data_IF_310850557683
#
_entry.id   IF_310850557683
#
_cell.length_a   1.000
_cell.length_b   1.000
_cell.length_c   1.000
_cell.angle_alpha   90.00
_cell.angle_beta   90.00
_cell.angle_gamma   90.00
#
_symmetry.space_group_name_H-M   'P 1'
#
loop_
_entity.id
_entity.type
_entity.pdbx_description
1 polymer ?
#
# COMPACT_ATOMS: atom_id res chain seq x y z
N UNK A 1 -21.42 2.19 4.76
CA UNK A 1 -20.03 1.79 4.64
C UNK A 1 -19.13 2.22 3.70
N UNK A 2 -19.35 2.62 2.27
CA UNK A 2 -18.54 2.94 1.28
C UNK A 2 -18.44 4.81 1.58
N UNK A 3 -19.55 5.39 1.66
CA UNK A 3 -18.69 6.78 2.02
C UNK A 3 -18.09 7.21 3.39
N UNK A 4 -17.90 6.15 4.33
CA UNK A 4 -17.17 6.53 4.81
C UNK A 4 -15.55 6.38 4.30
N UNK A 5 -15.30 5.53 3.36
CA UNK A 5 -14.14 5.35 2.92
C UNK A 5 -13.82 6.09 2.45
N UNK A 6 -14.58 6.83 1.40
CA UNK A 6 -14.14 8.06 0.19
C UNK A 6 -13.80 9.04 1.18
N UNK A 7 -14.31 9.05 2.34
CA UNK A 7 -14.00 10.47 3.43
C UNK A 7 -12.40 10.15 3.99
N UNK A 8 -12.30 8.72 4.16
CA UNK A 8 -10.64 8.81 4.36
C UNK A 8 -9.96 8.60 3.74
N UNK A 9 -10.19 8.34 2.53
CA UNK A 9 -9.17 8.17 1.21
C UNK A 9 -9.06 9.59 0.85
N UNK A 10 -10.02 10.77 0.99
CA UNK A 10 -9.53 12.02 0.62
C UNK A 10 -8.77 12.37 2.25
N UNK A 11 -9.01 12.54 3.37
CA UNK A 11 -8.28 12.33 4.80
C UNK A 11 -6.50 11.72 4.24
N UNK A 12 -6.57 10.57 3.76
CA UNK A 12 -5.03 10.08 3.59
C UNK A 12 -4.64 10.78 2.57
N UNK A 13 -5.36 11.12 1.18
CA UNK A 13 -4.49 11.95 -0.04
C UNK A 13 -3.86 13.52 0.46
N UNK A 14 -4.79 13.96 1.84
CA UNK A 14 -4.38 15.11 2.14
C UNK A 14 -3.27 15.11 3.05
N UNK A 15 -3.66 14.03 4.10
CA UNK A 15 -2.54 14.33 5.14
C UNK A 15 -0.97 13.28 4.39
N UNK A 16 -1.21 12.54 3.01
CA UNK A 16 0.15 12.35 2.27
C UNK A 16 0.85 13.15 1.43
N UNK A 17 -0.11 14.29 0.98
CA UNK A 17 0.40 15.45 0.08
C UNK A 17 -0.16 14.32 -0.96
N UNK A 18 -0.71 13.92 -1.66
CA UNK A 18 -1.25 13.32 -3.28
C UNK A 18 -2.28 14.80 -3.40
N UNK A 19 -2.62 14.58 -4.97
CA UNK A 19 -3.82 15.32 -5.56
C UNK A 19 -5.13 14.67 -4.81
N UNK A 20 -6.07 15.12 -4.05
CA UNK A 20 -7.34 14.65 -3.37
C UNK A 20 -8.04 14.54 -4.10
N UNK A 21 -8.71 13.52 -4.66
CA UNK A 21 -9.76 13.33 -5.88
C UNK A 21 -10.24 11.53 -4.94
N UNK A 22 -11.41 11.65 -4.60
CA UNK A 22 -11.96 10.40 -4.47
C UNK A 22 -12.26 9.76 -5.88
N UNK A 23 -12.14 9.86 -6.58
CA UNK A 23 -12.38 8.69 -7.84
C UNK A 23 -11.17 7.96 -8.35
N UNK A 24 -10.15 8.84 -8.06
CA UNK A 24 -8.82 8.07 -8.23
C UNK A 24 -8.70 6.65 -7.23
N UNK A 25 -8.34 5.51 -8.10
CA UNK A 25 -8.22 4.40 -7.27
C UNK A 25 -6.21 4.32 -6.48
N UNK A 26 -6.60 4.51 -4.73
CA UNK A 26 -5.91 4.15 -3.95
C UNK A 26 -5.32 2.68 -3.91
N UNK A 27 -3.70 2.42 -3.86
CA UNK A 27 -3.27 0.85 -3.42
C UNK A 27 -2.03 1.24 -1.91
N UNK A 28 -2.38 0.79 -1.21
CA UNK A 28 -1.75 0.78 -0.14
C UNK A 28 -0.52 -0.34 -0.15
N UNK A 29 0.53 0.15 0.26
CA UNK A 29 1.22 -1.27 0.75
C UNK A 29 2.23 -1.02 2.32
N UNK A 30 2.22 -1.98 2.94
CA UNK A 30 2.28 -1.55 4.68
C UNK A 30 2.91 -2.94 4.90
N UNK A 31 4.26 -2.73 5.32
CA UNK A 31 5.29 -3.50 5.74
C UNK A 31 6.45 -3.73 5.98
N UNK A 32 6.76 -4.51 7.03
CA UNK A 32 8.71 -4.47 7.36
C UNK A 32 8.99 -4.50 5.53
N UNK A 33 10.57 -3.49 5.78
CA UNK A 33 11.33 -4.18 4.10
C UNK A 33 12.15 -4.61 4.23
N UNK A 34 11.91 -6.10 4.23
CA UNK A 34 12.57 -7.20 4.12
C UNK A 34 11.87 -8.11 2.52
N UNK A 35 13.46 -8.37 2.35
CA UNK A 35 13.05 -9.66 1.04
C UNK A 35 11.57 -10.35 1.20
N UNK A 36 10.95 -10.81 2.49
CA UNK A 36 10.16 -11.57 2.55
C UNK A 36 8.93 -10.72 2.25
N UNK A 37 8.85 -9.77 2.35
CA UNK A 37 7.48 -8.67 2.13
C UNK A 37 7.60 -8.13 0.58
N UNK A 38 8.65 -8.57 -0.46
CA UNK A 38 8.60 -8.27 -1.78
C UNK A 38 8.34 -6.59 -1.90
N UNK A 39 9.35 -5.77 -0.90
CA UNK A 39 8.74 -4.45 -1.11
C UNK A 39 9.99 -3.59 -2.78
N UNK A 40 10.84 -4.15 -3.10
CA UNK A 40 11.35 -4.91 -4.04
C UNK A 40 10.27 -4.63 -5.65
N UNK A 41 9.65 -5.83 -5.48
CA UNK A 41 8.66 -6.79 -6.23
C UNK A 41 7.51 -5.65 -6.60
N UNK A 42 7.26 -4.64 -5.62
CA UNK A 42 5.83 -3.66 -5.62
C UNK A 42 6.29 -2.78 -5.94
N UNK A 43 7.81 -2.14 -6.26
CA UNK A 43 8.51 -0.97 -6.48
C UNK A 43 8.72 -1.31 -8.16
N UNK A 44 9.43 -2.55 -8.50
CA UNK A 44 9.27 -2.85 -10.03
C UNK A 44 7.80 -2.44 -10.80
N UNK A 45 7.01 -2.92 -9.95
CA UNK A 45 5.49 -2.64 -10.84
C UNK A 45 4.75 -1.51 -10.88
N UNK A 46 5.66 -0.21 -10.15
CA UNK A 46 4.74 1.16 -10.13
C UNK A 46 5.18 1.77 -11.86
N UNK A 47 5.94 1.89 -11.85
CA UNK A 47 5.95 2.31 -13.61
C UNK A 47 5.45 1.82 -14.18
N UNK A 48 4.83 0.26 -14.75
CA UNK A 48 3.99 -0.28 -15.28
C UNK A 48 2.38 -0.02 -15.00
N UNK A 49 2.14 -0.56 -13.35
CA UNK A 49 1.04 0.09 -12.96
C UNK A 49 0.78 1.84 -13.55
N UNK A 50 1.32 2.15 -13.48
CA UNK A 50 1.16 3.83 -13.63
C UNK A 50 1.31 4.68 -15.25
N UNK A 51 1.50 3.78 -16.10
CA UNK A 51 1.77 3.67 -17.82
C UNK A 51 0.55 3.03 -17.72
N UNK A 52 -0.78 2.43 -17.35
CA UNK A 52 -1.35 1.81 -17.87
C UNK A 52 -3.31 2.58 -17.07
N UNK A 53 -2.80 2.96 -15.86
CA UNK A 53 -4.34 3.46 -15.03
C UNK A 53 -3.66 4.66 -14.14
N UNK A 54 -4.64 5.18 -14.06
CA UNK A 54 -4.66 6.84 -12.91
C UNK A 54 -4.93 6.37 -11.76
N UNK A 55 -3.71 5.72 -11.06
CA UNK A 55 -4.03 5.35 -10.03
C UNK A 55 -2.77 6.13 -8.75
N UNK A 56 -3.22 6.12 -7.62
CA UNK A 56 -2.09 6.29 -6.64
C UNK A 56 -1.98 5.22 -5.67
N UNK A 57 -0.52 5.28 -5.19
CA UNK A 57 0.02 4.49 -4.51
C UNK A 57 0.91 4.71 -2.88
N UNK A 58 0.29 4.43 -1.92
CA UNK A 58 1.39 4.57 -0.51
C UNK A 58 2.03 3.86 -0.18
N UNK A 59 2.58 3.89 -0.01
CA UNK A 59 4.10 2.86 0.33
C UNK A 59 4.25 2.99 1.90
N UNK A 60 4.56 2.44 3.21
CA UNK A 60 4.65 2.26 4.37
C UNK A 60 5.25 1.37 5.05
N UNK A 61 6.76 1.62 5.78
CA UNK A 61 7.46 0.50 6.29
C UNK A 61 8.78 0.91 6.53
N UNK A 62 9.75 0.26 6.86
CA UNK A 62 11.13 0.56 7.73
C UNK A 62 11.98 -1.13 7.67
N UNK A 63 13.29 -0.92 7.32
CA UNK A 63 13.65 -1.84 7.47
C UNK A 63 14.95 -2.20 6.54
N UNK A 64 15.71 -2.63 5.77
CA UNK A 64 16.65 -2.39 5.03
C UNK A 64 17.27 -1.28 4.43
N UNK A 65 18.15 -0.97 4.44
CA UNK A 65 18.07 0.68 4.01
C UNK A 65 18.28 1.02 2.67
N UNK A 66 18.53 -0.35 1.58
CA UNK A 66 18.33 0.08 0.22
C UNK A 66 17.04 -0.55 -0.13
N UNK A 67 15.55 -0.86 0.42
CA UNK A 67 14.31 -0.74 0.07
C UNK A 67 13.87 0.69 0.41
N UNK A 68 14.40 1.24 1.77
CA UNK A 68 14.21 2.52 2.18
C UNK A 68 14.33 3.42 1.02
N UNK A 69 15.76 3.54 0.25
CA UNK A 69 15.96 4.31 -0.80
C UNK A 69 14.95 4.12 -1.61
N UNK A 70 14.95 2.73 -2.49
CA UNK A 70 14.22 2.72 -3.55
C UNK A 70 13.01 2.77 -4.02
N UNK A 71 12.64 3.07 -1.79
CA UNK A 71 10.83 3.69 -2.13
C UNK A 71 10.64 4.84 -2.37
N UNK A 72 11.96 5.68 -1.71
CA UNK A 72 12.18 7.16 -1.74
C UNK A 72 12.23 7.54 -2.83
N UNK A 73 13.33 6.97 -4.11
CA UNK A 73 13.32 6.89 -5.93
C UNK A 73 12.13 6.83 -6.20
N UNK A 74 11.50 5.93 -6.04
CA UNK A 74 10.14 5.98 -7.03
C UNK A 74 9.09 6.87 -6.74
N UNK A 75 9.13 7.38 -5.14
CA UNK A 75 8.02 8.80 -4.77
C UNK A 75 8.76 10.17 -5.72
N UNK A 76 10.42 10.24 -5.78
CA UNK A 76 11.01 10.97 -6.77
C UNK A 76 11.01 11.55 -7.77
N UNK A 77 10.45 9.87 -8.75
CA UNK A 77 10.06 9.99 -10.26
C UNK A 77 8.45 10.26 -10.14
N UNK A 78 7.63 10.01 -9.40
CA UNK A 78 6.61 10.24 -9.31
C UNK A 78 5.44 11.13 -8.23
N UNK A 79 5.82 12.45 -7.90
CA UNK A 79 5.78 12.65 -6.49
C UNK A 79 4.12 13.15 -6.29
N UNK A 80 3.55 13.03 -7.89
CA UNK A 80 1.97 13.50 -7.70
C UNK A 80 1.19 12.21 -7.66
N UNK A 81 1.71 10.87 -7.40
CA UNK A 81 1.15 9.64 -7.94
C UNK A 81 1.62 8.52 -6.73
N UNK A 82 2.56 8.55 -6.21
CA UNK A 82 3.53 7.55 -5.32
C UNK A 82 4.27 8.41 -4.02
N UNK A 83 3.65 7.93 -2.69
CA UNK A 83 3.97 8.32 -1.51
C UNK A 83 5.04 7.47 -1.02
N UNK A 84 6.00 7.33 -0.56
CA UNK A 84 6.88 6.45 0.52
C UNK A 84 7.23 7.20 2.07
N UNK A 85 6.57 6.72 2.64
CA UNK A 85 6.14 6.67 4.17
C UNK A 85 7.34 6.24 4.60
N UNK A 86 8.32 6.20 5.06
CA UNK A 86 9.63 5.24 5.81
C UNK A 86 9.92 6.05 7.26
N UNK A 87 9.00 5.39 8.20
CA UNK A 87 8.73 5.70 9.21
C UNK A 87 7.75 4.76 9.86
N UNK A 88 8.33 4.16 11.35
CA UNK A 88 6.47 3.41 12.13
C UNK A 88 5.48 4.10 12.09
N UNK A 89 4.49 4.32 11.79
CA UNK A 89 3.54 5.28 12.41
C UNK A 89 2.16 4.38 12.17
N UNK A 90 1.80 4.34 13.32
CA UNK A 90 0.60 3.33 13.23
C UNK A 90 -0.89 4.20 13.49
N UNK A 91 -0.76 5.13 13.42
CA UNK A 91 -1.79 5.88 13.30
C UNK A 91 -1.98 6.19 11.50
N UNK A 92 -1.02 6.46 10.89
CA UNK A 92 -1.22 6.24 9.45
C UNK A 92 -1.54 5.01 8.68
N UNK A 93 -1.20 3.53 9.51
CA UNK A 93 -1.34 2.50 8.67
C UNK A 93 -3.16 2.45 8.79
N UNK A 94 -3.43 2.89 10.04
CA UNK A 94 -5.06 2.94 10.07
C UNK A 94 -5.74 3.54 8.84
N UNK A 95 -5.16 4.57 8.67
CA UNK A 95 -5.59 5.56 7.90
C UNK A 95 -5.58 5.00 6.48
N UNK A 96 -4.47 4.03 5.91
CA UNK A 96 -4.28 3.42 4.82
C UNK A 96 -5.20 2.56 4.83
N UNK A 97 -5.61 1.81 6.04
CA UNK A 97 -6.45 0.72 5.74
C UNK A 97 -7.86 0.93 5.55
N UNK A 98 -8.49 2.24 6.12
CA UNK A 98 -9.33 2.92 5.78
C UNK A 98 -9.55 3.52 5.01
N UNK A 99 -8.65 4.26 4.48
CA UNK A 99 -8.41 4.87 2.59
C UNK A 99 -8.10 4.09 1.26
N UNK A 100 -7.67 2.89 1.55
CA UNK A 100 -7.25 2.66 0.82
C UNK A 100 -8.08 2.10 -0.50
N UNK A 101 -8.22 1.65 -1.75
CA UNK A 101 -9.33 0.84 -2.33
C UNK A 101 -8.49 -1.06 -2.55
N UNK A 102 -7.33 -0.93 -2.66
CA UNK A 102 -6.53 -2.37 -2.75
C UNK A 102 -5.35 -2.04 -1.55
N UNK A 103 -5.27 -2.94 -1.04
CA UNK A 103 -4.09 -3.50 -0.22
C UNK A 103 -3.32 -4.65 -1.10
N UNK A 104 -2.28 -3.75 -1.53
CA UNK A 104 -0.90 -4.97 -2.00
C UNK A 104 -0.12 -5.76 -1.09
N UNK A 105 -0.29 -7.18 -1.11
CA UNK A 105 1.08 -7.69 -0.41
C UNK A 105 1.86 -8.42 -1.04
N UNK A 106 2.91 -7.79 -1.51
CA UNK A 106 3.52 -9.07 -2.79
C UNK A 106 4.59 -9.86 -1.54
N UNK A 107 4.38 -10.58 -0.60
CA UNK A 107 5.19 -11.20 0.03
C UNK A 107 5.53 -12.56 -0.81
N UNK A 108 7.08 -13.11 -1.09
CA UNK A 108 7.99 -13.82 -1.05
C UNK A 108 6.81 -15.46 -0.46
N UNK A 109 7.00 -15.03 1.07
CA UNK A 109 6.06 -16.16 1.67
C UNK A 109 5.82 -15.40 3.33
N UNK A 110 4.13 -16.40 3.32
CA UNK A 110 3.50 -15.43 4.36
C UNK A 110 3.08 -16.88 5.17
N UNK A 111 3.38 -17.21 6.75
CA UNK A 111 2.73 -17.82 7.31
C UNK A 111 1.11 -17.66 7.68
N UNK A 112 1.56 -16.50 8.16
CA UNK A 112 -0.05 -16.38 8.03
C UNK A 112 -0.66 -14.76 7.18
N UNK A 113 0.03 -13.61 8.12
CA UNK A 113 -0.26 -12.84 7.57
C UNK A 113 -1.03 -11.84 8.36
N UNK A 114 -1.01 -10.62 9.18
CA UNK A 114 -2.13 -9.95 9.68
C UNK A 114 -2.46 -8.91 8.83
N UNK A 115 -1.71 -8.19 8.34
CA UNK A 115 -1.74 -6.76 7.59
C UNK A 115 -3.11 -7.36 6.31
N UNK A 116 -3.13 -8.20 5.97
CA UNK A 116 -4.60 -8.83 4.89
C UNK A 116 -6.02 -8.97 5.53
N UNK A 117 -5.95 -9.26 6.93
CA UNK A 117 -6.99 -9.69 8.07
C UNK A 117 -7.28 -8.12 8.74
N UNK A 118 -6.29 -7.46 8.69
CA UNK A 118 -6.58 -6.08 9.17
C UNK A 118 -7.40 -5.32 8.07
N UNK A 119 -7.10 -5.29 6.59
CA UNK A 119 -7.25 -4.45 5.28
C UNK A 119 -8.62 -5.38 5.49
N UNK A 120 -8.99 -6.52 5.13
CA UNK A 120 -10.34 -6.91 4.76
C UNK A 120 -11.22 -6.37 6.64
N UNK A 121 -10.52 -6.22 7.77
CA UNK A 121 -11.32 -5.90 8.39
C UNK A 121 -12.07 -4.52 8.33
N UNK A 122 -11.46 -3.25 7.52
CA UNK A 122 -11.55 -2.13 7.09
C UNK A 122 -12.42 -1.87 5.75
N UNK A 123 -12.71 -3.08 5.09
CA UNK A 123 -13.20 -3.00 3.80
C UNK A 123 -12.28 -2.54 2.74
N UNK A 124 -10.71 -3.29 2.94
CA UNK A 124 -10.11 -3.21 1.71
C UNK A 124 -9.59 -4.45 1.76
N UNK A 125 -10.06 -4.80 0.08
CA UNK A 125 -9.96 -5.82 -0.53
C UNK A 125 -7.85 -5.82 -0.62
N UNK A 126 -7.69 -7.06 -0.75
CA UNK A 126 -6.20 -7.50 -1.07
C UNK A 126 -5.91 -8.00 -2.28
N UNK A 127 -4.97 -7.28 -2.75
CA UNK A 127 -3.91 -7.73 -4.10
C UNK A 127 -3.23 -8.84 -3.59
N UNK A 128 -2.62 -10.55 -3.66
CA UNK A 128 -2.04 -10.73 -2.88
C UNK A 128 -1.13 -11.90 -3.67
N UNK A 129 0.23 -11.99 -3.08
CA UNK A 129 0.72 -13.22 -3.76
C UNK A 129 0.27 -14.28 -3.08
N UNK A 130 -0.16 -15.52 -4.23
CA UNK A 130 -0.66 -17.08 -3.55
C UNK A 130 -0.14 -18.01 -2.86
N UNK A 131 0.26 -17.18 -1.46
CA UNK A 131 1.65 -17.98 -0.70
C UNK A 131 0.70 -18.08 1.21
N UNK A 132 0.82 -19.24 1.61
CA UNK A 132 0.87 -19.54 2.83
C UNK A 132 -0.87 -18.81 3.42
N UNK A 133 -0.76 -18.60 4.16
CA UNK A 133 -2.45 -17.81 5.11
C UNK A 133 -2.74 -16.89 4.35
N UNK A 134 -2.60 -16.75 3.39
CA UNK A 134 -2.96 -15.72 2.20
C UNK A 134 -3.95 -16.46 1.50
N UNK A 135 -3.41 -17.44 1.21
CA UNK A 135 -4.83 -18.56 0.34
C UNK A 135 -5.54 -19.11 1.35
N UNK A 136 -5.04 -19.08 2.41
CA UNK A 136 -6.71 -19.56 3.23
C UNK A 136 -7.27 -18.26 3.43
N UNK A 137 -7.00 -17.63 3.56
CA UNK A 137 -7.85 -15.99 4.14
C UNK A 137 -8.54 -15.01 3.01
N UNK A 138 -8.05 -14.87 1.81
CA UNK A 138 -8.71 -14.66 1.14
C UNK A 138 -9.43 -15.35 -0.20
N UNK A 139 -10.59 -15.03 -0.13
CA UNK A 139 -11.52 -15.92 -0.96
C UNK A 139 -12.20 -14.81 -2.08
#
# INVERSE_FOLDING_TARGET
ALEGKALNKEALQAEVGLPVDRKVPLVAFIGRLEEQKGPDVMIAAIPEILKEEDVQIVLLGTGKKKFERLLKSVEEKFPSKVRAVVRFNAPLAHQMMAGADVLAVTSRFEPCGLIQLQGMRYGTPCACASTGGLVDTIV
#
